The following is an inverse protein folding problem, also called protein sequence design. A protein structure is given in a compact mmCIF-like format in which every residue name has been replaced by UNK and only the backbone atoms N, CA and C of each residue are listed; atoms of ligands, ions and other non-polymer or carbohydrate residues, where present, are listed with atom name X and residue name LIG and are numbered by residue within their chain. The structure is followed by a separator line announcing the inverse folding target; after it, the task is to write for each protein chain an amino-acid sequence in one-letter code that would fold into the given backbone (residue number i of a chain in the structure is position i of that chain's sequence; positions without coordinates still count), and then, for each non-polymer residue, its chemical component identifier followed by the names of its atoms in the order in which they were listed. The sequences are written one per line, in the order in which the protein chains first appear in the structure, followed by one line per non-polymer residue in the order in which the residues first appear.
data_IF_607194744518
#
_entry.id   IF_607194744518
#
_cell.length_a   1.000
_cell.length_b   1.000
_cell.length_c   1.000
_cell.angle_alpha   90.00
_cell.angle_beta   90.00
_cell.angle_gamma   90.00
#
_symmetry.space_group_name_H-M   'P 1'
#
loop_
_entity.id
_entity.type
_entity.pdbx_description
1 polymer ?
#
# COMPACT_ATOMS: atom_id res chain seq x y z
N UNK A 1 -31.89 29.84 -29.49
CA UNK A 1 -31.53 28.34 -29.76
C UNK A 1 -30.35 28.66 -29.82
N UNK A 2 -28.97 28.48 -28.73
CA UNK A 2 -29.59 27.62 -27.39
C UNK A 2 -27.60 27.36 -27.26
N UNK A 3 -27.65 27.57 -26.33
CA UNK A 3 -25.67 27.67 -25.43
C UNK A 3 -25.23 25.78 -26.06
N UNK A 4 -24.37 25.94 -26.52
CA UNK A 4 -23.75 24.73 -26.35
C UNK A 4 -22.15 25.18 -24.94
N UNK A 5 -22.64 24.60 -23.89
CA UNK A 5 -21.38 24.62 -23.31
C UNK A 5 -20.27 24.19 -23.60
N UNK A 6 -19.47 25.07 -24.46
CA UNK A 6 -17.74 24.29 -24.53
C UNK A 6 -17.75 24.77 -23.15
N UNK A 7 -17.72 23.61 -21.64
CA UNK A 7 -17.00 23.85 -20.89
C UNK A 7 -15.76 23.72 -20.98
N UNK A 8 -14.27 23.81 -21.19
CA UNK A 8 -12.77 23.85 -20.74
C UNK A 8 -12.56 23.56 -19.35
N UNK A 9 -12.50 21.87 -19.36
CA UNK A 9 -12.27 21.44 -17.73
C UNK A 9 -12.80 20.35 -17.00
N UNK A 10 -13.74 19.40 -17.68
CA UNK A 10 -13.55 18.24 -17.28
C UNK A 10 -12.36 17.25 -17.50
N UNK A 11 -11.97 17.84 -16.69
CA UNK A 11 -11.12 16.38 -15.97
C UNK A 11 -11.80 14.87 -15.47
N UNK A 12 -12.46 14.22 -16.61
CA UNK A 12 -12.99 12.79 -16.16
C UNK A 12 -12.31 12.54 -15.17
N UNK A 13 -13.18 12.83 -13.69
CA UNK A 13 -12.44 11.83 -12.60
C UNK A 13 -12.66 9.99 -13.07
N UNK A 14 -11.18 9.97 -12.82
CA UNK A 14 -11.17 8.68 -13.40
C UNK A 14 -10.02 8.36 -14.57
N UNK A 15 -9.14 9.33 -14.87
CA UNK A 15 -7.71 9.45 -15.98
C UNK A 15 -6.65 9.78 -15.07
N UNK A 16 -6.78 9.83 -13.88
CA UNK A 16 -4.76 10.10 -13.47
C UNK A 16 -4.47 8.48 -13.15
N UNK A 17 -3.30 8.49 -12.46
CA UNK A 17 -2.86 7.69 -11.76
C UNK A 17 -3.60 6.51 -10.72
N UNK A 18 -4.48 7.46 -10.06
CA UNK A 18 -5.31 7.04 -9.23
C UNK A 18 -6.16 5.48 -9.08
N UNK A 19 -6.95 5.66 -10.08
CA UNK A 19 -7.58 4.02 -10.90
C UNK A 19 -6.75 3.18 -11.49
N UNK A 20 -5.62 3.71 -11.74
CA UNK A 20 -4.44 2.55 -12.23
C UNK A 20 -3.64 1.69 -11.39
N UNK A 21 -3.77 2.34 -10.09
CA UNK A 21 -2.73 1.99 -9.03
C UNK A 21 -3.57 1.41 -7.96
N UNK A 22 -5.21 1.69 -8.33
CA UNK A 22 -6.42 0.83 -7.18
C UNK A 22 -6.31 -0.42 -8.20
N UNK A 23 -6.38 -0.80 -9.44
CA UNK A 23 -6.12 -1.94 -10.38
C UNK A 23 -5.36 -2.24 -10.16
N UNK A 24 -4.02 -1.74 -10.19
CA UNK A 24 -2.64 -2.68 -9.74
C UNK A 24 -2.81 -3.28 -8.95
N UNK A 25 -3.20 -2.81 -7.46
CA UNK A 25 -3.27 -2.66 -6.05
C UNK A 25 -4.15 -4.12 -5.87
N UNK A 26 -5.59 -3.89 -6.63
CA UNK A 26 -6.39 -4.98 -6.09
C UNK A 26 -5.82 -6.30 -6.75
N UNK A 27 -5.22 -6.40 -8.14
CA UNK A 27 -4.69 -7.74 -8.89
C UNK A 27 -3.36 -8.24 -7.91
N UNK A 28 -2.09 -7.53 -7.56
CA UNK A 28 -1.13 -7.71 -6.48
C UNK A 28 -2.12 -8.05 -5.24
N UNK A 29 -3.16 -7.95 -4.36
CA UNK A 29 -3.46 -8.42 -3.69
C UNK A 29 -4.21 -10.00 -3.63
N UNK A 30 -5.09 -9.86 -4.72
CA UNK A 30 -5.49 -11.23 -5.20
C UNK A 30 -4.37 -12.02 -5.63
N UNK A 31 -3.54 -12.23 -6.32
CA UNK A 31 -2.33 -12.72 -6.85
C UNK A 31 -1.41 -13.25 -5.36
N UNK A 32 -1.14 -12.39 -5.09
CA UNK A 32 -0.16 -12.49 -3.72
C UNK A 32 -1.30 -13.39 -2.57
N UNK A 33 -2.20 -13.46 -2.38
CA UNK A 33 -2.95 -13.88 -1.57
C UNK A 33 -2.46 -15.59 -1.80
N UNK A 34 -3.03 -15.86 -2.96
CA UNK A 34 -2.88 -17.28 -3.78
C UNK A 34 -1.33 -17.58 -3.54
N UNK A 35 -0.57 -16.75 -3.78
CA UNK A 35 0.92 -17.35 -3.43
C UNK A 35 1.01 -17.83 -2.21
N UNK A 36 1.01 -16.70 -0.98
CA UNK A 36 1.05 -16.85 0.43
C UNK A 36 0.15 -17.75 0.83
N UNK A 37 -1.23 -18.48 0.73
CA UNK A 37 -1.75 -19.19 1.28
C UNK A 37 -1.64 -20.64 0.56
N UNK A 38 -0.51 -20.60 -0.52
CA UNK A 38 0.07 -21.80 -1.41
C UNK A 38 -1.12 -22.07 -2.60
N UNK A 39 -2.35 -21.80 -2.59
CA UNK A 39 -3.33 -22.06 -3.96
C UNK A 39 -2.15 -22.12 -5.27
N UNK A 40 -1.19 -21.09 -5.46
CA UNK A 40 -0.27 -21.10 -6.64
C UNK A 40 0.94 -21.16 -6.11
N UNK A 41 1.73 -22.17 -6.63
CA UNK A 41 2.87 -21.97 -6.27
C UNK A 41 4.02 -21.16 -6.99
N UNK A 42 5.38 -20.50 -6.01
CA UNK A 42 5.67 -19.49 -6.70
C UNK A 42 6.96 -19.38 -7.38
N UNK A 43 6.16 -20.01 -8.78
CA UNK A 43 6.78 -19.85 -10.21
C UNK A 43 7.10 -18.62 -10.79
N UNK A 44 8.13 -18.91 -11.92
CA UNK A 44 8.15 -17.49 -12.59
C UNK A 44 6.88 -17.25 -13.16
N UNK A 45 6.35 -18.02 -13.89
CA UNK A 45 5.35 -17.67 -14.05
C UNK A 45 3.81 -16.68 -13.52
N UNK A 46 3.71 -17.04 -12.52
CA UNK A 46 3.05 -16.82 -11.43
C UNK A 46 3.74 -15.68 -10.83
N UNK A 47 4.51 -15.31 -10.18
CA UNK A 47 4.98 -13.97 -10.45
C UNK A 47 5.06 -13.06 -10.89
N UNK A 48 5.14 -13.68 -12.78
CA UNK A 48 4.93 -12.77 -14.15
C UNK A 48 3.61 -11.73 -13.82
N UNK A 49 2.58 -12.39 -13.11
CA UNK A 49 1.14 -12.34 -13.08
C UNK A 49 1.07 -10.84 -11.66
N UNK A 50 2.03 -10.48 -11.20
CA UNK A 50 2.54 -9.42 -10.58
C UNK A 50 2.79 -8.45 -11.03
N UNK A 51 2.15 -7.49 -10.97
CA UNK A 51 2.59 -5.47 -11.38
C UNK A 51 3.20 -5.07 -10.40
N UNK A 52 4.29 -5.25 -10.62
CA UNK A 52 5.92 -4.96 -9.93
C UNK A 52 6.61 -3.83 -10.77
N UNK A 53 6.09 -3.52 -11.89
CA UNK A 53 6.97 -2.93 -12.79
C UNK A 53 8.42 -3.23 -12.55
N UNK A 54 9.59 -2.70 -12.62
CA UNK A 54 11.01 -3.38 -12.37
C UNK A 54 11.42 -3.50 -11.12
N UNK A 55 10.23 -3.80 -10.07
CA UNK A 55 10.75 -4.65 -8.97
C UNK A 55 10.57 -6.42 -9.28
N UNK A 56 11.77 -6.81 -9.30
CA UNK A 56 11.68 -8.17 -9.55
C UNK A 56 11.34 -8.87 -7.98
N UNK A 57 10.32 -9.50 -8.20
CA UNK A 57 9.61 -10.25 -6.93
C UNK A 57 10.09 -11.74 -7.02
N UNK A 58 10.35 -12.70 -6.16
CA UNK A 58 11.44 -13.52 -5.53
C UNK A 58 10.65 -14.99 -5.08
N UNK A 59 10.83 -16.02 -5.33
CA UNK A 59 9.57 -17.14 -4.60
C UNK A 59 10.95 -16.85 -3.08
N UNK A 60 11.38 -16.89 -2.94
CA UNK A 60 12.43 -16.48 -1.80
C UNK A 60 11.45 -15.47 -0.51
N UNK A 61 10.87 -14.81 -1.00
CA UNK A 61 10.13 -13.57 -0.27
C UNK A 61 8.40 -13.78 -0.30
N UNK A 62 7.98 -14.88 -1.32
CA UNK A 62 7.02 -15.38 -0.96
C UNK A 62 6.80 -16.38 0.47
N UNK A 63 7.98 -17.12 0.15
CA UNK A 63 8.31 -18.34 0.92
C UNK A 63 8.56 -17.64 2.34
N UNK A 64 9.30 -16.36 2.34
CA UNK A 64 9.21 -15.91 3.72
C UNK A 64 8.15 -14.95 4.63
N UNK A 65 7.29 -14.64 3.20
CA UNK A 65 5.64 -14.02 3.79
C UNK A 65 4.74 -15.27 4.38
N UNK A 66 4.86 -16.80 3.68
CA UNK A 66 4.19 -18.10 3.92
C UNK A 66 4.42 -18.18 5.53
N UNK A 67 5.70 -17.85 5.79
CA UNK A 67 6.16 -18.36 7.39
C UNK A 67 6.05 -17.31 8.34
N UNK A 68 5.32 -16.31 7.78
CA UNK A 68 4.98 -14.66 8.79
C UNK A 68 4.08 -15.02 9.24
N UNK A 69 3.90 -14.80 10.52
CA UNK A 69 2.43 -15.03 10.94
C UNK A 69 1.47 -13.54 11.11
N UNK A 70 2.24 -12.28 10.32
CA UNK A 70 1.35 -11.23 10.13
C UNK A 70 1.38 -11.08 8.66
N UNK A 71 1.58 -12.53 7.85
CA UNK A 71 1.81 -12.77 6.31
C UNK A 71 0.25 -11.54 5.52
N UNK A 72 -0.88 -11.50 6.52
CA UNK A 72 -1.94 -11.07 5.70
C UNK A 72 -1.61 -9.51 5.37
N UNK A 73 -1.34 -8.84 6.84
CA UNK A 73 -0.82 -7.45 6.40
C UNK A 73 -0.09 -7.20 6.03
N UNK A 74 1.45 -8.17 5.76
CA UNK A 74 2.66 -7.75 5.00
C UNK A 74 2.10 -8.00 3.87
N UNK A 75 1.24 -9.09 2.97
CA UNK A 75 0.92 -8.81 1.93
C UNK A 75 0.17 -7.61 1.04
N UNK A 76 -0.63 -7.18 2.15
CA UNK A 76 -1.74 -6.45 1.71
C UNK A 76 -0.80 -5.03 1.54
N UNK A 77 0.27 -4.67 2.66
CA UNK A 77 1.22 -3.76 1.93
C UNK A 77 2.18 -4.13 1.24
N UNK A 78 2.38 -5.05 0.59
CA UNK A 78 3.74 -5.53 -0.42
C UNK A 78 2.90 -5.37 -1.64
N UNK A 79 1.68 -5.87 -1.90
CA UNK A 79 0.86 -5.29 -2.49
C UNK A 79 0.68 -3.95 -3.56
N UNK A 80 0.57 -2.84 -2.47
CA UNK A 80 0.43 -1.56 -2.32
C UNK A 80 1.72 -1.22 -3.12
N UNK A 81 3.08 -1.41 -2.29
CA UNK A 81 4.48 -0.82 -2.91
C UNK A 81 4.44 -1.03 -4.28
N UNK A 82 4.40 -2.85 -4.28
CA UNK A 82 4.84 -3.39 -6.38
C UNK A 82 3.90 -2.59 -7.11
N UNK A 83 2.34 -2.02 -6.75
CA UNK A 83 1.75 -1.38 -7.55
C UNK A 83 1.87 0.25 -7.45
N UNK A 84 2.81 0.35 -6.70
CA UNK A 84 3.08 1.96 -6.71
C UNK A 84 4.33 1.99 -7.62
N UNK A 85 5.16 1.31 -7.73
CA UNK A 85 6.24 0.86 -8.52
C UNK A 85 6.08 0.98 -9.91
N UNK A 86 5.01 -0.15 -10.33
CA UNK A 86 4.66 -0.43 -11.48
C UNK A 86 3.39 1.27 -11.93
N UNK A 87 3.20 1.27 -11.70
CA UNK A 87 2.04 2.69 -11.26
C UNK A 87 3.07 3.87 -12.11
N UNK A 88 4.22 4.12 -11.15
CA UNK A 88 5.30 5.30 -11.34
C UNK A 88 6.00 4.74 -12.57
N UNK A 89 6.53 3.70 -13.09
CA UNK A 89 7.18 3.26 -14.53
C UNK A 89 6.43 3.16 -15.41
N UNK A 90 4.74 2.98 -15.39
CA UNK A 90 4.14 3.06 -16.47
C UNK A 90 3.62 5.24 -16.69
N UNK A 91 3.55 5.42 -15.61
CA UNK A 91 3.79 6.68 -15.65
C UNK A 91 4.57 7.53 -16.52
N UNK A 92 5.90 7.32 -16.00
CA UNK A 92 7.62 7.61 -16.96
C UNK A 92 7.51 7.53 -18.12
N UNK A 93 6.76 6.14 -18.90
CA UNK A 93 7.10 5.74 -20.33
C UNK A 93 5.84 6.33 -21.15
N UNK A 94 5.13 6.83 -20.28
CA UNK A 94 3.45 7.37 -20.52
C UNK A 94 4.09 9.11 -21.09
N UNK A 95 4.86 9.68 -19.87
CA UNK A 95 5.64 11.20 -20.52
C UNK A 95 6.64 10.73 -21.29
N UNK A 96 7.65 9.74 -21.10
CA UNK A 96 8.63 9.49 -22.45
C UNK A 96 7.64 9.77 -24.09
N UNK A 97 6.70 8.66 -23.98
CA UNK A 97 6.23 8.63 -25.03
C UNK A 97 5.61 9.83 -25.41
N UNK A 98 5.15 10.80 -25.09
CA UNK A 98 4.52 12.32 -25.36
C UNK A 98 5.59 13.32 -25.80
N UNK A 99 6.60 13.30 -24.80
CA UNK A 99 7.95 14.22 -25.19
C UNK A 99 7.89 13.67 -26.55
N UNK A 100 8.40 12.25 -26.90
CA UNK A 100 8.87 12.12 -28.53
C UNK A 100 7.73 12.33 -29.01
N UNK A 101 6.66 12.07 -28.97
CA UNK A 101 5.66 12.53 -29.58
C UNK A 101 5.82 14.01 -30.21
N UNK A 102 5.86 14.95 -29.73
CA UNK A 102 5.78 16.60 -29.13
C UNK A 102 7.19 16.98 -29.85
N UNK A 103 8.21 15.69 -30.13
CA UNK A 103 8.91 15.97 -31.08
C UNK A 103 9.16 15.76 -32.71
N UNK A 104 7.96 15.26 -32.84
CA UNK A 104 8.03 14.43 -33.92
C UNK A 104 8.01 15.72 -35.40
N UNK A 105 7.86 16.25 -36.45
CA UNK A 105 8.49 17.37 -37.04
C UNK A 105 6.85 17.91 -38.13
N UNK A 106 5.89 16.70 -37.96
CA UNK A 106 4.76 17.21 -38.24
C UNK A 106 3.88 17.57 -37.07
N UNK A 107 4.19 16.91 -35.65
CA UNK A 107 3.30 17.69 -34.73
C UNK A 107 4.16 19.02 -34.04
N UNK A 108 5.61 18.86 -34.16
CA UNK A 108 6.33 20.13 -34.14
C UNK A 108 5.56 21.46 -34.65
N UNK A 109 5.42 21.17 -36.33
CA UNK A 109 4.98 22.44 -37.00
C UNK A 109 3.65 22.77 -36.37
N UNK A 110 2.36 22.08 -35.73
CA UNK A 110 1.40 22.77 -35.37
C UNK A 110 1.36 22.99 -33.91
N UNK A 111 1.68 24.86 -33.98
CA UNK A 111 1.79 25.10 -32.27
C UNK A 111 0.22 24.91 -31.48
N UNK A 112 -0.77 24.22 -31.64
CA UNK A 112 -2.03 23.98 -31.07
C UNK A 112 -1.90 22.25 -30.06
N UNK A 113 -0.82 21.84 -31.00
CA UNK A 113 -0.85 20.57 -30.58
C UNK A 113 0.50 20.37 -30.12
N UNK A 114 1.68 21.21 -29.86
CA UNK A 114 2.83 21.20 -28.84
C UNK A 114 1.94 22.29 -27.25
N UNK A 115 1.53 22.96 -27.77
CA UNK A 115 0.71 23.57 -26.24
C UNK A 115 -0.48 22.74 -26.08
N UNK A 116 -1.06 22.19 -26.20
CA UNK A 116 -2.04 20.57 -25.98
C UNK A 116 -0.77 19.95 -24.94
N UNK A 117 -0.04 19.24 -26.02
CA UNK A 117 1.28 18.27 -25.09
C UNK A 117 1.83 18.28 -24.02
N UNK A 118 2.30 19.96 -24.17
CA UNK A 118 3.03 20.98 -22.69
C UNK A 118 1.99 20.89 -21.85
N UNK A 119 0.95 21.12 -22.01
CA UNK A 119 -0.26 21.11 -20.78
C UNK A 119 -0.59 19.54 -20.53
N UNK A 120 -0.21 18.66 -21.03
CA UNK A 120 -0.57 17.14 -20.46
C UNK A 120 1.18 16.65 -20.00
N UNK A 121 1.81 17.25 -20.51
CA UNK A 121 3.06 16.77 -19.87
C UNK A 121 3.36 17.50 -18.13
N UNK A 122 3.08 19.17 -18.51
CA UNK A 122 2.77 19.37 -17.09
C UNK A 122 1.97 18.98 -15.64
N UNK A 123 0.43 18.09 -16.46
CA UNK A 123 -0.62 17.40 -15.69
C UNK A 123 0.10 15.72 -15.43
N UNK A 124 0.60 15.58 -15.97
CA UNK A 124 1.53 14.18 -16.22
C UNK A 124 2.51 14.44 -14.86
N UNK A 125 3.69 15.63 -15.09
CA UNK A 125 4.20 15.93 -14.06
C UNK A 125 4.30 16.18 -12.74
N UNK A 126 3.09 16.51 -12.47
CA UNK A 126 2.04 16.56 -11.27
C UNK A 126 1.89 15.27 -10.59
N UNK A 127 1.48 14.38 -11.34
CA UNK A 127 0.44 13.44 -10.93
C UNK A 127 1.51 12.65 -10.77
N UNK A 128 2.61 12.40 -10.95
CA UNK A 128 3.66 11.18 -11.05
C UNK A 128 4.60 12.18 -9.53
N UNK A 129 4.60 13.70 -9.28
CA UNK A 129 5.08 14.02 -8.26
C UNK A 129 4.26 13.60 -7.24
N UNK A 130 3.13 13.64 -7.14
CA UNK A 130 1.99 13.10 -6.30
C UNK A 130 1.96 11.67 -5.91
N UNK A 131 2.19 10.97 -7.06
CA UNK A 131 2.42 9.25 -6.65
C UNK A 131 4.01 8.89 -5.63
N UNK A 132 4.81 9.79 -6.25
CA UNK A 132 6.15 9.54 -5.36
C UNK A 132 6.10 10.29 -3.54
N UNK A 133 5.12 10.99 -3.67
CA UNK A 133 4.97 11.61 -2.41
C UNK A 133 3.97 10.89 -1.79
N UNK A 134 2.88 10.37 -2.36
CA UNK A 134 2.16 9.12 -1.51
C UNK A 134 3.00 7.88 -1.04
N UNK A 135 4.13 7.27 -1.92
CA UNK A 135 4.83 6.54 -1.52
C UNK A 135 6.06 6.77 -0.44
N UNK A 136 6.48 7.76 -0.30
CA UNK A 136 6.99 8.20 -0.07
C UNK A 136 6.66 8.30 1.62
N UNK A 137 5.42 8.72 1.87
CA UNK A 137 4.76 8.91 2.95
C UNK A 137 4.23 7.77 3.29
N UNK A 138 3.88 6.62 2.89
CA UNK A 138 3.36 5.27 3.05
C UNK A 138 4.83 5.18 3.63
N UNK A 139 5.99 5.08 2.99
CA UNK A 139 7.02 4.69 3.90
C UNK A 139 7.62 4.81 4.91
N UNK A 140 7.17 6.33 5.35
CA UNK A 140 7.45 7.12 6.35
C UNK A 140 6.31 6.22 7.66
N UNK A 141 5.24 6.31 7.25
CA UNK A 141 4.56 5.82 8.17
C UNK A 141 4.63 4.44 8.63
N UNK A 142 4.70 3.64 7.82
CA UNK A 142 5.72 2.50 7.74
C UNK A 142 6.07 2.38 9.15
N UNK A 143 7.20 3.02 8.65
CA UNK A 143 8.58 2.60 9.75
C UNK A 143 8.44 3.65 10.85
N UNK A 144 7.68 4.53 10.97
CA UNK A 144 6.80 5.16 12.10
C UNK A 144 5.96 4.31 13.30
N UNK A 145 5.23 3.71 12.77
CA UNK A 145 4.28 2.96 12.96
C UNK A 145 4.98 1.69 13.79
N UNK A 146 5.31 1.00 13.46
CA UNK A 146 6.42 0.16 13.80
C UNK A 146 7.41 0.20 15.19
N UNK A 147 7.80 1.52 14.64
CA UNK A 147 8.64 2.28 15.95
C UNK A 147 7.77 2.66 17.49
N UNK A 148 6.25 3.08 16.74
CA UNK A 148 5.67 3.48 17.59
C UNK A 148 5.13 2.20 18.54
N UNK A 149 4.55 1.68 17.80
CA UNK A 149 3.94 0.21 18.54
C UNK A 149 5.03 -0.79 18.99
N UNK A 150 5.83 -0.58 19.16
CA UNK A 150 7.37 -1.08 19.80
C UNK A 150 7.36 -0.35 20.63
N UNK A 151 7.83 0.62 21.00
CA UNK A 151 7.75 1.84 21.95
C UNK A 151 6.88 1.59 22.79
N UNK A 152 5.23 1.35 22.78
CA UNK A 152 4.55 1.29 23.61
C UNK A 152 4.65 -0.03 24.68
N UNK A 153 4.84 -1.03 23.43
CA UNK A 153 5.27 -2.60 23.92
C UNK A 153 6.08 -2.07 24.98
N UNK A 154 7.32 -1.88 24.77
CA UNK A 154 8.33 -1.58 25.51
C UNK A 154 7.90 -0.94 27.14
N UNK A 155 7.09 0.13 26.70
CA UNK A 155 6.81 0.98 27.74
C UNK A 155 5.18 0.01 28.42
N UNK A 156 4.79 -0.91 28.29
CA UNK A 156 3.90 -1.69 28.56
C UNK A 156 4.74 -2.89 29.38
N UNK A 157 5.74 -3.51 28.83
CA UNK A 157 6.53 -4.31 29.91
C UNK A 157 7.27 -3.54 30.98
N UNK A 158 7.60 -2.35 30.85
CA UNK A 158 8.32 -1.46 31.81
C UNK A 158 7.40 -0.93 33.07
N UNK A 159 6.43 -0.68 32.73
CA UNK A 159 4.95 -0.06 33.18
C UNK A 159 4.25 -0.91 34.04
N UNK A 160 4.06 -2.47 33.09
CA UNK A 160 3.44 -3.30 33.89
C UNK A 160 3.78 -4.76 34.24
N UNK A 161 4.36 -5.31 35.21
CA UNK A 161 5.56 -6.41 34.79
C UNK A 161 4.67 -7.16 35.15
N UNK A 162 3.31 -6.85 36.28
CA UNK A 162 2.46 -7.79 36.69
C UNK A 162 0.71 -7.47 37.07
N UNK A 163 0.18 -7.88 36.18
CA UNK A 163 -1.70 -7.95 36.53
C UNK A 163 -1.76 -9.08 35.55
N UNK A 164 -1.26 -10.89 35.87
CA UNK A 164 -2.06 -11.71 35.82
C UNK A 164 -2.56 -12.21 37.40
N UNK A 165 -4.01 -11.21 37.82
CA UNK A 165 -4.55 -11.72 38.66
C UNK A 165 -5.44 -12.79 37.95
N UNK A 166 -4.84 -14.15 38.02
CA UNK A 166 -5.22 -15.17 38.42
C UNK A 166 -6.38 -15.09 39.55
N UNK A 167 -7.30 -14.82 39.27
CA UNK A 167 -8.51 -14.82 40.34
C UNK A 167 -8.63 -15.97 40.33
N UNK A 168 -7.43 -16.81 41.95
CA UNK A 168 -7.56 -18.18 42.49
C UNK A 168 -8.85 -18.00 43.51
N UNK A 169 -9.92 -18.26 42.66
CA UNK A 169 -11.05 -18.84 43.19
C UNK A 169 -10.70 -19.80 44.55
N UNK A 170 -9.59 -20.00 44.91
CA UNK A 170 -9.15 -21.18 45.97
C UNK A 170 -8.99 -20.38 47.26
N UNK A 171 -8.62 -19.07 47.12
CA UNK A 171 -7.67 -17.98 48.16
C UNK A 171 -9.32 -17.41 48.81
N UNK A 172 -10.54 -17.47 47.47
CA UNK A 172 -11.46 -16.91 48.40
C UNK A 172 -12.42 -18.22 48.98
N UNK A 173 -12.93 -19.25 48.55
CA UNK A 173 -12.95 -20.31 49.45
C UNK A 173 -12.13 -20.87 50.57
N UNK A 174 -10.82 -20.47 51.16
CA UNK A 174 -10.36 -20.45 51.98
C UNK A 174 -10.52 -19.58 53.11
N UNK A 175 -11.31 -18.43 52.30
CA UNK A 175 -11.66 -17.27 53.78
C UNK A 175 -13.02 -17.28 54.22
N UNK A 176 -13.81 -18.38 54.08
CA UNK A 176 -15.15 -18.57 54.12
C UNK A 176 -15.39 -19.90 54.61
N UNK A 177 -14.28 -20.63 55.35
CA UNK A 177 -14.23 -21.53 56.25
C UNK A 177 -13.20 -21.44 57.23
N UNK A 178 -13.18 -19.99 57.66
CA UNK A 178 -13.04 -20.12 59.10
C UNK A 178 -13.67 -19.29 59.90
N UNK A 179 -14.24 -20.00 60.92
CA UNK A 179 -15.29 -19.42 61.96
C UNK A 179 -14.64 -18.32 62.35
N UNK A 180 -15.16 -17.54 62.73
CA UNK A 180 -15.44 -15.99 63.83
C UNK A 180 -14.97 -16.95 65.29
N UNK A 181 -13.88 -16.88 65.85
CA UNK A 181 -13.43 -17.27 67.26
C UNK A 181 -13.82 -16.04 68.36
N UNK A 182 -15.01 -16.70 68.56
CA UNK A 182 -15.72 -15.82 70.01
C UNK A 182 -14.16 -15.39 71.10
N UNK A 183 -14.17 -14.59 71.33
CA UNK A 183 -13.24 -13.54 72.94
C UNK A 183 -13.85 -12.96 73.49
N UNK A 184 -14.65 -13.21 74.11
CA UNK A 184 -14.84 -12.36 75.65
C UNK A 184 -14.94 -10.91 75.89
#
# INVERSE_FOLDING_TARGET
MGDDDQQPGVTVAGTGFAPMLEAATKTNIEELVKLVNGTEKPTAENLGKLKTGSLGMTAGVIKALQRDPDNAALTARLAGELAMADTVESALLMRQILVTGLSEPNVAAQDAAVAEGDRRITALDREISALKNEMELKRELANNSVLTIIGREINRVETNPQTQYEDNTDVRFNQLAVPPADNK
#
